data_IF_084212808559
#
_entry.id   IF_084212808559
#
_cell.length_a   1.000
_cell.length_b   1.000
_cell.length_c   1.000
_cell.angle_alpha   90.00
_cell.angle_beta   90.00
_cell.angle_gamma   90.00
#
_symmetry.space_group_name_H-M   'P 1'
#
loop_
_entity.id
_entity.type
_entity.pdbx_description
1 polymer ?
#
# COMPACT_ATOMS: atom_id res chain seq x y z
N UNK A 1 -6.59 10.39 26.18
CA UNK A 1 -6.19 9.19 26.92
C UNK A 1 -6.70 7.91 26.26
N UNK A 2 -7.80 7.35 25.73
CA UNK A 2 -7.89 6.39 24.93
C UNK A 2 -6.99 5.79 23.61
N UNK A 3 -6.28 6.74 23.35
CA UNK A 3 -5.76 6.52 22.07
C UNK A 3 -4.38 6.10 22.58
N UNK A 4 -3.95 6.67 23.63
CA UNK A 4 -2.24 6.08 24.02
C UNK A 4 -2.88 4.92 24.43
N UNK A 5 -3.42 4.46 25.27
CA UNK A 5 -3.81 3.30 25.98
C UNK A 5 -4.25 2.18 25.02
N UNK A 6 -5.04 2.08 23.81
CA UNK A 6 -5.28 1.59 22.52
C UNK A 6 -4.09 1.47 21.82
N UNK A 7 -3.01 2.23 21.93
CA UNK A 7 -1.42 2.26 20.64
C UNK A 7 -0.29 1.11 21.97
N UNK A 8 -0.81 1.52 22.87
CA UNK A 8 0.20 0.76 24.26
C UNK A 8 -0.61 -0.95 24.74
N UNK A 9 -1.32 -1.52 24.60
CA UNK A 9 -1.97 -2.55 24.80
C UNK A 9 -1.83 -3.89 25.11
N UNK A 10 -0.36 -3.58 23.73
CA UNK A 10 0.20 -4.76 23.01
C UNK A 10 1.40 -4.90 24.01
N UNK A 11 1.63 -4.02 24.64
CA UNK A 11 3.17 -3.60 25.75
C UNK A 11 2.89 -4.64 27.54
N UNK A 12 3.56 -5.42 27.46
CA UNK A 12 2.94 -5.73 28.82
C UNK A 12 3.46 -5.37 29.68
N UNK A 13 4.48 -4.53 29.80
CA UNK A 13 5.40 -3.26 30.60
C UNK A 13 5.16 -1.92 30.38
N UNK A 14 4.32 -1.83 29.73
CA UNK A 14 3.35 -0.44 29.82
C UNK A 14 1.77 -0.55 30.02
N UNK A 15 1.69 0.46 31.04
CA UNK A 15 0.37 0.70 31.53
C UNK A 15 -0.11 2.41 31.69
N UNK A 16 -0.62 2.71 30.75
CA UNK A 16 -1.11 4.44 30.50
C UNK A 16 -2.23 4.74 31.22
N UNK A 17 -1.90 5.45 32.61
CA UNK A 17 -3.45 5.66 33.16
C UNK A 17 -3.51 7.39 33.42
N UNK A 18 -2.82 7.77 33.32
CA UNK A 18 -2.83 9.38 33.12
C UNK A 18 -2.08 10.28 32.63
N UNK A 19 -1.56 11.23 32.52
CA UNK A 19 -0.30 12.45 31.58
C UNK A 19 0.72 12.65 32.93
N UNK A 20 0.60 11.55 33.78
CA UNK A 20 2.07 12.68 34.94
C UNK A 20 2.91 10.92 35.10
N UNK A 21 2.38 10.51 36.28
CA UNK A 21 3.53 9.35 36.52
C UNK A 21 3.55 8.21 35.67
N UNK A 22 2.66 8.03 34.54
CA UNK A 22 2.56 6.88 33.55
C UNK A 22 3.57 6.89 32.81
N UNK A 23 4.30 8.20 32.67
CA UNK A 23 4.98 8.62 31.37
C UNK A 23 6.54 8.91 31.74
N UNK A 24 6.53 8.64 32.90
CA UNK A 24 8.06 8.71 33.78
C UNK A 24 9.04 8.22 33.63
N UNK A 25 9.11 6.81 33.20
CA UNK A 25 9.82 5.47 33.10
C UNK A 25 10.49 5.57 31.68
N UNK A 26 9.60 6.46 30.95
CA UNK A 26 9.76 6.63 29.20
C UNK A 26 9.18 5.32 28.62
N UNK A 27 8.67 4.41 29.02
CA UNK A 27 8.65 3.48 28.47
C UNK A 27 7.17 3.62 27.57
N UNK A 28 6.53 4.38 27.87
CA UNK A 28 5.00 4.85 26.95
C UNK A 28 4.97 5.41 25.71
N UNK A 29 6.73 6.26 26.27
CA UNK A 29 6.85 7.25 24.89
C UNK A 29 7.40 6.33 23.97
N UNK A 30 8.18 4.91 24.34
CA UNK A 30 9.08 4.32 23.41
C UNK A 30 7.59 3.06 22.78
N UNK A 31 7.29 2.75 23.20
CA UNK A 31 6.01 1.92 22.89
C UNK A 31 5.01 2.35 21.77
N UNK A 32 4.77 3.92 22.11
CA UNK A 32 3.89 4.79 20.79
C UNK A 32 4.81 4.76 20.11
N UNK A 33 5.96 5.16 19.82
CA UNK A 33 7.01 5.25 18.96
C UNK A 33 6.99 3.65 18.00
N UNK A 34 7.45 3.03 18.85
CA UNK A 34 7.77 1.20 18.64
C UNK A 34 6.44 0.96 17.35
N UNK A 35 4.92 1.26 18.13
CA UNK A 35 3.65 0.96 17.61
C UNK A 35 3.52 1.35 16.02
N UNK A 36 4.42 2.38 15.80
CA UNK A 36 3.82 3.32 14.72
C UNK A 36 5.15 2.78 13.76
N UNK A 37 6.14 2.90 14.36
CA UNK A 37 7.68 2.73 13.48
C UNK A 37 8.40 1.84 14.31
N UNK A 38 8.39 0.46 14.07
CA UNK A 38 9.28 -0.59 15.20
C UNK A 38 10.32 -0.68 14.97
N UNK A 39 11.25 -0.81 13.63
CA UNK A 39 11.93 -0.45 13.29
C UNK A 39 12.96 0.43 13.57
N UNK A 40 12.51 1.57 14.43
CA UNK A 40 13.29 2.79 15.06
C UNK A 40 13.81 2.30 16.79
N UNK A 41 13.01 1.60 16.99
CA UNK A 41 12.74 0.83 18.47
C UNK A 41 12.63 -0.72 18.47
N UNK A 42 14.12 -1.26 18.01
CA UNK A 42 13.70 -2.85 16.87
C UNK A 42 13.83 -3.66 18.96
N UNK A 43 14.70 -3.34 19.40
CA UNK A 43 14.84 -3.41 21.04
C UNK A 43 14.00 -3.40 21.51
N UNK A 44 12.88 -3.07 21.55
CA UNK A 44 11.70 -2.34 22.97
C UNK A 44 11.90 -2.86 24.14
N UNK A 45 11.42 -4.64 23.45
CA UNK A 45 11.41 -5.62 25.22
C UNK A 45 12.77 -5.79 25.73
N UNK A 46 13.58 -4.96 25.57
CA UNK A 46 15.00 -5.15 26.69
C UNK A 46 15.27 -4.11 27.16
N UNK A 47 14.22 -3.15 27.10
CA UNK A 47 13.87 -1.48 28.03
C UNK A 47 13.08 -1.88 28.77
N UNK A 48 13.52 -1.77 30.63
CA UNK A 48 13.28 -2.01 31.75
C UNK A 48 12.99 -0.09 32.29
N UNK A 49 12.01 -0.27 33.52
CA UNK A 49 11.32 0.91 33.99
C UNK A 49 12.79 1.76 34.92
N UNK A 50 13.88 0.76 34.95
CA UNK A 50 14.33 0.93 36.08
C UNK A 50 16.11 1.56 35.25
N UNK A 51 15.43 2.05 33.92
CA UNK A 51 16.34 2.99 33.14
C UNK A 51 15.92 4.23 32.51
N UNK A 52 15.16 4.83 33.31
CA UNK A 52 14.03 6.41 32.81
C UNK A 52 15.01 7.03 31.90
N UNK A 53 15.99 8.05 32.73
CA UNK A 53 16.50 8.17 32.13
C UNK A 53 17.07 8.05 29.93
N UNK A 54 17.47 6.80 30.11
CA UNK A 54 17.70 6.39 28.86
C UNK A 54 16.41 6.32 28.21
N UNK A 55 15.74 5.84 28.59
CA UNK A 55 14.33 5.42 27.68
C UNK A 55 13.67 6.69 27.19
N UNK A 56 13.68 7.78 28.07
CA UNK A 56 13.08 8.88 27.91
C UNK A 56 14.65 9.66 26.97
N UNK A 57 15.25 9.75 26.95
CA UNK A 57 16.27 9.76 26.07
C UNK A 57 16.57 9.37 24.08
N UNK A 58 16.09 8.23 24.57
CA UNK A 58 15.69 7.27 23.32
C UNK A 58 14.48 8.01 22.82
N UNK A 59 13.61 7.72 23.22
CA UNK A 59 12.39 8.15 22.62
C UNK A 59 11.79 9.40 21.65
N UNK A 60 12.83 10.58 23.10
CA UNK A 60 13.03 12.06 22.07
C UNK A 60 14.18 12.08 21.47
N UNK A 61 15.10 11.40 21.22
CA UNK A 61 16.07 11.50 20.23
C UNK A 61 15.00 10.84 18.77
N UNK A 62 14.82 9.95 19.50
CA UNK A 62 14.44 8.95 17.73
C UNK A 62 13.52 9.92 17.42
N UNK A 63 12.55 10.55 17.62
CA UNK A 63 11.38 11.17 17.60
C UNK A 63 11.85 12.61 16.81
N UNK A 64 12.79 12.89 17.55
CA UNK A 64 13.60 14.51 16.40
C UNK A 64 14.73 13.94 15.50
N UNK A 65 15.56 13.41 15.76
CA UNK A 65 16.30 12.88 14.57
C UNK A 65 15.81 11.70 13.18
N UNK A 66 15.11 11.09 13.94
CA UNK A 66 14.62 10.17 12.78
C UNK A 66 13.10 10.70 12.33
N UNK A 67 12.25 11.25 13.02
CA UNK A 67 10.58 11.57 12.48
C UNK A 67 10.26 12.91 12.52
N UNK A 68 11.89 14.18 12.68
CA UNK A 68 11.62 15.73 12.55
C UNK A 68 10.72 16.23 13.65
N UNK A 69 10.24 15.71 14.33
CA UNK A 69 9.56 15.45 15.34
C UNK A 69 10.12 16.67 16.90
N UNK A 70 10.18 18.20 16.91
CA UNK A 70 11.01 18.82 17.93
C UNK A 70 10.75 18.08 19.27
N UNK A 71 11.83 18.27 20.07
CA UNK A 71 11.63 17.71 21.21
C UNK A 71 10.99 19.15 22.26
N UNK A 72 9.98 18.51 23.10
CA UNK A 72 9.21 19.83 23.48
C UNK A 72 9.05 19.46 24.84
N UNK A 73 10.19 18.38 25.22
CA UNK A 73 10.66 17.82 27.17
C UNK A 73 12.08 17.66 27.09
N UNK A 74 12.45 18.08 28.20
CA UNK A 74 13.57 17.47 28.50
C UNK A 74 13.24 15.93 29.70
N UNK A 75 14.66 14.71 29.20
CA UNK A 75 14.06 13.94 30.02
C UNK A 75 14.18 13.95 31.71
N UNK A 76 14.94 14.99 32.45
CA UNK A 76 15.05 15.20 33.48
C UNK A 76 14.12 16.04 34.00
N UNK A 77 12.91 17.00 33.25
CA UNK A 77 11.57 17.20 33.54
C UNK A 77 10.75 16.37 34.00
N UNK A 78 11.10 14.93 33.04
CA UNK A 78 9.72 14.18 32.79
C UNK A 78 10.30 13.23 33.84
N UNK A 79 11.20 13.15 34.45
CA UNK A 79 12.02 12.13 35.68
C UNK A 79 11.64 12.64 37.31
N UNK A 80 10.90 13.43 36.73
CA UNK A 80 11.06 13.94 38.70
C UNK A 80 9.24 13.84 39.27
N UNK A 81 8.97 13.63 40.49
CA UNK A 81 8.13 13.64 41.07
C UNK A 81 6.89 13.84 41.19
N UNK A 82 6.79 15.52 40.64
CA UNK A 82 6.02 15.77 40.35
C UNK A 82 5.87 16.56 38.83
N UNK A 83 5.38 15.48 37.79
CA UNK A 83 5.32 16.02 36.47
C UNK A 83 4.25 16.82 35.90
N UNK A 84 4.79 18.04 34.98
CA UNK A 84 3.65 18.56 34.52
C UNK A 84 3.24 18.00 33.65
N UNK A 85 1.45 17.67 33.70
CA UNK A 85 0.27 17.00 33.09
C UNK A 85 0.11 17.61 31.58
N UNK A 86 0.33 19.17 31.74
CA UNK A 86 0.14 19.79 30.18
C UNK A 86 0.86 19.72 29.22
N UNK A 87 2.20 19.91 29.87
CA UNK A 87 3.48 19.38 28.82
C UNK A 87 3.51 17.83 28.67
N UNK A 88 2.69 16.70 29.12
CA UNK A 88 3.24 15.89 28.38
C UNK A 88 2.08 15.74 27.22
N UNK A 89 1.05 16.08 28.12
CA UNK A 89 -0.50 16.43 26.73
C UNK A 89 0.29 16.70 25.43
N UNK A 90 0.89 17.95 26.05
CA UNK A 90 1.00 18.74 24.61
C UNK A 90 1.79 18.34 23.99
N UNK A 91 2.97 17.00 24.26
CA UNK A 91 4.02 16.23 23.75
C UNK A 91 3.34 14.99 22.82
N UNK A 92 2.54 14.40 23.47
CA UNK A 92 1.29 13.40 23.12
C UNK A 92 0.26 13.75 21.54
N UNK A 93 -0.16 15.35 22.21
CA UNK A 93 -0.89 15.70 20.79
C UNK A 93 -0.15 15.42 19.33
N UNK A 94 1.28 16.44 20.11
CA UNK A 94 2.34 16.40 18.44
C UNK A 94 2.71 14.77 17.80
N UNK A 95 2.66 13.78 18.99
CA UNK A 95 2.83 12.72 18.05
C UNK A 95 1.46 12.15 17.73
N UNK A 96 0.67 12.03 18.45
CA UNK A 96 -0.84 11.97 17.50
C UNK A 96 -0.92 12.56 16.34
N UNK A 97 -0.40 13.39 16.14
CA UNK A 97 -1.13 14.28 15.06
C UNK A 97 -0.01 13.89 13.82
N UNK A 98 1.07 13.87 14.33
CA UNK A 98 2.37 13.48 13.23
C UNK A 98 1.97 12.06 12.63
N UNK A 99 1.89 11.07 13.65
CA UNK A 99 1.23 9.54 12.94
C UNK A 99 0.17 9.35 12.78
N UNK A 100 -0.90 10.03 13.09
CA UNK A 100 -1.89 9.83 12.17
C UNK A 100 -1.77 10.76 10.76
N UNK A 101 -1.27 11.58 10.63
CA UNK A 101 -0.82 12.32 9.35
C UNK A 101 -0.22 11.07 8.21
N UNK A 102 0.74 10.70 8.87
CA UNK A 102 1.99 9.59 8.24
C UNK A 102 0.57 8.38 7.90
N UNK A 103 -0.46 7.69 8.87
CA UNK A 103 -1.25 6.79 8.43
C UNK A 103 -2.21 7.72 7.27
N UNK A 104 -2.32 8.81 7.39
CA UNK A 104 -3.61 9.41 6.42
C UNK A 104 -2.54 9.31 5.00
N UNK A 105 -1.11 10.27 4.86
CA UNK A 105 -0.25 9.68 3.46
C UNK A 105 -0.55 8.23 3.04
N UNK A 106 -0.39 7.21 3.74
CA UNK A 106 -0.05 6.03 3.18
C UNK A 106 -0.97 5.54 2.68
N UNK A 107 -2.27 6.40 3.06
CA UNK A 107 -3.84 5.45 2.61
C UNK A 107 -3.97 6.20 1.47
N UNK A 108 -3.72 7.73 1.23
CA UNK A 108 -3.88 8.41 -0.36
C UNK A 108 -2.78 7.39 -0.91
N UNK A 109 -1.90 7.37 -0.84
CA UNK A 109 -0.96 6.85 -1.75
C UNK A 109 -1.62 5.32 -2.55
N UNK A 110 -2.01 4.40 -1.25
CA UNK A 110 -2.44 3.24 -1.54
C UNK A 110 -3.26 3.31 -3.06
N UNK A 111 -4.25 4.34 -2.45
CA UNK A 111 -5.84 4.47 -2.85
C UNK A 111 -5.40 5.36 -4.69
N UNK A 112 -4.03 5.96 -4.67
CA UNK A 112 -3.58 6.73 -5.99
C UNK A 112 -2.78 5.60 -6.61
N UNK A 113 -2.44 4.54 -6.10
CA UNK A 113 -1.49 3.85 -6.98
C UNK A 113 -2.62 2.42 -7.33
N UNK A 114 -3.70 2.44 -6.97
CA UNK A 114 -5.08 1.63 -7.40
C UNK A 114 -5.80 2.40 -9.07
N UNK A 115 -6.25 3.72 -8.71
CA UNK A 115 -6.39 4.08 -9.71
C UNK A 115 -5.50 4.21 -10.68
N UNK A 116 -4.22 4.30 -10.87
CA UNK A 116 -3.55 4.33 -11.62
C UNK A 116 -2.99 2.76 -12.37
N UNK A 117 -3.01 2.08 -11.60
CA UNK A 117 -3.31 0.53 -11.89
C UNK A 117 -4.32 0.22 -12.81
N UNK A 118 -5.80 0.24 -12.04
CA UNK A 118 -6.86 0.77 -12.88
C UNK A 118 -6.65 1.37 -14.61
N UNK A 119 -6.15 2.42 -14.56
CA UNK A 119 -6.12 2.98 -15.66
C UNK A 119 -4.81 2.47 -16.68
N UNK A 120 -3.75 2.19 -16.02
CA UNK A 120 -2.96 1.24 -17.21
C UNK A 120 -3.84 -0.03 -17.44
N UNK A 121 -4.60 -0.82 -16.91
CA UNK A 121 -5.08 -2.22 -16.87
C UNK A 121 -6.18 -1.83 -18.38
N UNK A 122 -6.86 -0.67 -18.38
CA UNK A 122 -8.04 -0.17 -19.21
C UNK A 122 -7.22 -0.01 -20.72
N UNK A 123 -6.18 0.94 -20.67
CA UNK A 123 -5.17 0.97 -21.49
C UNK A 123 -4.45 -0.49 -22.43
N UNK A 124 -4.30 -1.56 -21.54
CA UNK A 124 -3.64 -2.62 -22.02
C UNK A 124 -5.14 -3.35 -22.79
N UNK A 125 -6.43 -3.11 -22.48
CA UNK A 125 -7.84 -3.94 -22.49
C UNK A 125 -7.72 -3.40 -24.12
N UNK A 126 -8.01 -1.81 -23.98
CA UNK A 126 -7.95 -1.18 -25.74
C UNK A 126 -7.03 -1.24 -26.71
N UNK A 127 -5.55 -1.55 -26.39
CA UNK A 127 -5.19 -2.23 -26.89
C UNK A 127 -4.88 -3.28 -27.45
N UNK A 128 -5.40 -4.39 -27.00
CA UNK A 128 -5.78 -5.31 -27.05
C UNK A 128 -7.05 -5.72 -27.78
N UNK A 129 -8.06 -4.95 -27.59
CA UNK A 129 -9.53 -4.62 -28.56
C UNK A 129 -8.84 -4.28 -30.12
N UNK A 130 -8.40 -3.16 -29.80
CA UNK A 130 -8.01 -3.02 -31.35
C UNK A 130 -7.25 -3.86 -32.00
N UNK A 131 -6.25 -4.15 -31.67
CA UNK A 131 -5.13 -5.39 -32.40
C UNK A 131 -5.99 -6.52 -32.96
N UNK A 132 -6.63 -6.59 -31.67
CA UNK A 132 -7.68 -8.12 -31.72
C UNK A 132 -9.01 -7.78 -33.08
N UNK A 133 -9.38 -6.87 -33.21
CA UNK A 133 -10.25 -6.37 -34.28
C UNK A 133 -10.12 -5.72 -35.25
N UNK A 134 -9.12 -5.09 -35.70
CA UNK A 134 -7.82 -5.04 -36.97
C UNK A 134 -7.64 -6.35 -37.13
N UNK A 135 -6.92 -6.92 -36.80
CA UNK A 135 -6.67 -8.77 -37.38
C UNK A 135 -7.98 -9.97 -37.88
N UNK A 136 -9.00 -9.12 -36.99
CA UNK A 136 -10.26 -10.11 -37.38
C UNK A 136 -11.11 -8.97 -38.51
N UNK A 137 -10.98 -8.11 -38.84
CA UNK A 137 -11.28 -7.07 -39.69
C UNK A 137 -10.72 -7.24 -40.94
N UNK A 138 -9.25 -7.52 -40.97
CA UNK A 138 -8.37 -8.21 -42.15
C UNK A 138 -8.52 -9.16 -42.84
N UNK A 139 -8.55 -10.11 -41.93
CA UNK A 139 -9.11 -11.70 -42.21
C UNK A 139 -11.11 -11.60 -42.52
N UNK A 140 -11.70 -11.13 -42.94
CA UNK A 140 -13.16 -10.65 -43.02
C UNK A 140 -13.09 -10.14 -44.42
N UNK A 141 -12.02 -9.16 -44.65
CA UNK A 141 -11.49 -8.18 -45.89
C UNK A 141 -11.29 -9.70 -46.94
N UNK A 142 -10.17 -10.08 -46.29
CA UNK A 142 -9.44 -11.09 -47.02
C UNK A 142 -10.27 -12.50 -47.74
N UNK A 143 -10.83 -13.00 -46.31
CA UNK A 143 -11.89 -14.11 -46.69
C UNK A 143 -12.98 -13.87 -47.77
N UNK A 144 -13.79 -12.40 -47.71
CA UNK A 144 -14.73 -11.99 -48.63
C UNK A 144 -14.03 -12.00 -50.20
N UNK A 145 -12.77 -11.44 -50.23
CA UNK A 145 -12.28 -11.59 -51.59
C UNK A 145 -11.90 -12.79 -52.20
N UNK A 146 -11.75 -13.94 -51.38
CA UNK A 146 -11.22 -14.95 -51.49
C UNK A 146 -12.43 -15.63 -51.90
N UNK A 147 -13.84 -15.32 -51.56
CA UNK A 147 -14.92 -16.41 -51.22
C UNK A 147 -15.96 -15.73 -52.74
N UNK A 148 -15.21 -14.85 -52.83
CA UNK A 148 -15.89 -13.58 -54.29
C UNK A 148 -14.87 -14.25 -55.64
N UNK A 149 -13.89 -14.79 -55.20
CA UNK A 149 -13.85 -15.05 -56.66
C UNK A 149 -13.97 -16.21 -57.29
N UNK A 150 -14.50 -16.07 -58.59
CA UNK A 150 -15.41 -16.80 -59.54
C UNK A 150 -14.28 -17.25 -61.00
N UNK A 151 -13.30 -17.39 -60.51
CA UNK A 151 -12.49 -18.27 -61.34
C UNK A 151 -11.86 -19.65 -61.09
N UNK A 152 -13.15 -20.49 -61.61
CA UNK A 152 -12.69 -21.70 -61.73
C UNK A 152 -11.72 -22.79 -62.51
N UNK A 153 -11.21 -23.66 -61.51
CA UNK A 153 -9.96 -24.61 -62.85
C UNK A 153 -10.85 -25.47 -63.87
N UNK A 154 -10.12 -25.64 -64.80
CA UNK A 154 -10.62 -26.08 -66.06
C UNK A 154 -10.64 -28.18 -65.68
N UNK A 155 -10.34 -28.44 -64.98
CA UNK A 155 -10.62 -29.51 -64.14
C UNK A 155 -11.19 -30.38 -63.08
N UNK A 156 -11.76 -31.34 -62.98
CA UNK A 156 -12.66 -32.01 -61.96
C UNK A 156 -11.93 -32.02 -60.28
N UNK A 157 -10.75 -32.54 -60.70
CA UNK A 157 -10.02 -33.11 -59.72
C UNK A 157 -9.76 -31.61 -58.81
N UNK A 158 -9.69 -30.78 -59.97
CA UNK A 158 -9.27 -29.33 -59.11
C UNK A 158 -10.76 -28.46 -58.66
N UNK A 159 -11.67 -28.63 -59.22
CA UNK A 159 -13.17 -28.06 -58.31
C UNK A 159 -13.10 -28.73 -57.68
N UNK A 160 -12.75 -30.43 -56.75
CA UNK A 160 -13.35 -31.30 -55.92
C UNK A 160 -12.48 -30.51 -54.66
N UNK A 161 -11.04 -30.08 -54.96
CA UNK A 161 -10.25 -29.45 -53.93
C UNK A 161 -10.94 -28.34 -53.58
N UNK A 162 -11.11 -27.54 -54.49
CA UNK A 162 -12.15 -26.01 -54.12
C UNK A 162 -13.10 -26.50 -53.13
N UNK A 163 -13.76 -27.55 -53.15
CA UNK A 163 -14.77 -27.90 -52.15
C UNK A 163 -14.40 -28.03 -50.89
N UNK A 164 -13.36 -29.10 -50.98
CA UNK A 164 -12.84 -29.12 -49.82
C UNK A 164 -12.50 -28.30 -48.81
N UNK A 165 -11.84 -27.47 -49.59
CA UNK A 165 -10.96 -25.88 -48.69
C UNK A 165 -12.06 -25.55 -48.35
N UNK A 166 -13.42 -25.03 -49.27
CA UNK A 166 -14.59 -24.24 -48.86
C UNK A 166 -15.58 -24.93 -47.63
N UNK A 167 -15.47 -26.04 -47.79
CA UNK A 167 -15.95 -26.96 -46.29
C UNK A 167 -15.32 -26.92 -45.17
N UNK A 168 -13.92 -27.39 -45.49
CA UNK A 168 -12.94 -26.79 -44.35
C UNK A 168 -13.03 -25.38 -43.51
N UNK A 169 -13.22 -24.08 -44.49
CA UNK A 169 -13.24 -22.89 -44.05
C UNK A 169 -14.63 -22.84 -43.06
N UNK A 170 -15.93 -23.50 -43.64
CA UNK A 170 -17.14 -23.46 -43.25
C UNK A 170 -17.42 -24.17 -42.03
N UNK A 171 -16.36 -25.14 -41.56
CA UNK A 171 -16.51 -25.86 -40.30
C UNK A 171 -15.69 -25.67 -39.12
N UNK A 172 -14.54 -25.10 -39.58
CA UNK A 172 -12.89 -24.86 -38.89
C UNK A 172 -12.85 -23.02 -38.37
N UNK A 173 -12.60 -22.45 -39.90
CA UNK A 173 -12.20 -21.47 -40.00
C UNK A 173 -13.00 -20.32 -39.59
N UNK A 174 -14.29 -20.26 -40.16
CA UNK A 174 -15.50 -19.66 -40.02
C UNK A 174 -15.51 -19.17 -38.01
N UNK A 175 -15.35 -17.61 -38.05
CA UNK A 175 -15.82 -17.77 -36.56
C UNK A 175 -16.53 -17.75 -36.25
N UNK A 176 -17.61 -18.43 -34.69
CA UNK A 176 -18.94 -19.00 -34.51
C UNK A 176 -19.77 -17.89 -33.94
#
# INVERSE_FOLDING_TARGET
LLWCQMKTTDYSNVNVRNFTTSWKDGLAFCALIHKHRPDLIPQFKLLTKDQPMNNLKLAFDTCEKKLGITKLLDPEDVNVEYVDEKSIITYIVTLYHYFSKMKNDSVQGRRLAKVVGSALDSEKMQLEYERLTSDLLQWIELTIQQLNNRTFPNSLVKVQEKLIEFNRYRIIDKPG
#
